data_IF_498043493080
#
_entry.id   IF_498043493080
#
_cell.length_a   1.000
_cell.length_b   1.000
_cell.length_c   1.000
_cell.angle_alpha   90.00
_cell.angle_beta   90.00
_cell.angle_gamma   90.00
#
_symmetry.space_group_name_H-M   'P 1'
#
loop_
_entity.id
_entity.type
_entity.pdbx_description
1 polymer ?
#
# COMPACT_ATOMS: atom_id res chain seq x y z
N UNK A 1 10.82 24.66 -7.97
CA UNK A 1 11.23 23.55 -7.93
C UNK A 1 10.40 23.26 -8.52
N UNK A 2 10.30 21.57 -9.32
CA UNK A 2 9.75 20.90 -9.63
C UNK A 2 8.61 20.09 -8.85
N UNK A 3 7.68 20.40 -9.24
CA UNK A 3 6.74 19.52 -8.86
C UNK A 3 5.44 18.75 -10.11
N UNK A 4 4.45 17.69 -9.87
CA UNK A 4 4.03 16.99 -10.61
C UNK A 4 2.56 17.57 -9.89
N UNK A 5 1.33 18.48 -10.64
CA UNK A 5 0.50 19.09 -9.53
C UNK A 5 -0.78 18.87 -10.63
N UNK A 6 -1.87 18.56 -9.52
CA UNK A 6 -3.06 18.04 -10.02
C UNK A 6 -3.77 19.45 -10.40
N UNK A 7 -4.60 19.87 -11.24
CA UNK A 7 -4.79 21.41 -11.76
C UNK A 7 -6.53 21.39 -10.74
N UNK A 8 -7.19 22.81 -10.76
CA UNK A 8 -8.46 23.24 -11.02
C UNK A 8 -8.67 23.34 -12.14
N UNK A 9 -10.23 22.76 -12.61
CA UNK A 9 -11.06 22.75 -13.96
C UNK A 9 -10.85 21.68 -14.92
N UNK A 10 -10.38 20.57 -14.39
CA UNK A 10 -10.21 19.34 -14.72
C UNK A 10 -8.79 19.56 -16.42
N UNK A 11 -8.20 20.34 -16.07
CA UNK A 11 -6.90 20.27 -16.35
C UNK A 11 -6.01 19.25 -16.33
N UNK A 12 -5.19 18.68 -17.52
CA UNK A 12 -4.10 17.73 -17.14
C UNK A 12 -3.42 17.78 -16.08
N UNK A 13 -3.04 16.68 -15.11
CA UNK A 13 -1.94 16.91 -14.02
C UNK A 13 -0.87 16.96 -14.86
N UNK A 14 0.29 17.55 -14.70
CA UNK A 14 1.67 17.54 -14.80
C UNK A 14 2.57 18.34 -14.34
N UNK A 15 3.86 17.94 -14.61
CA UNK A 15 5.05 18.83 -13.69
C UNK A 15 5.18 20.43 -13.93
N UNK A 16 5.49 20.93 -13.28
CA UNK A 16 5.38 22.70 -13.07
C UNK A 16 6.39 22.65 -12.26
N UNK A 17 7.32 24.09 -12.56
CA UNK A 17 8.00 24.41 -11.72
C UNK A 17 6.91 25.51 -10.69
N UNK A 18 7.31 25.50 -9.61
CA UNK A 18 6.53 26.18 -8.41
C UNK A 18 7.74 27.02 -7.66
N UNK A 19 7.33 27.71 -5.90
CA UNK A 19 8.38 27.75 -5.61
C UNK A 19 8.44 26.55 -4.13
N UNK A 20 9.69 26.65 -4.33
CA UNK A 20 9.93 25.58 -2.38
C UNK A 20 9.59 26.06 -1.63
N UNK A 21 8.44 25.10 -0.80
CA UNK A 21 7.63 25.55 0.32
C UNK A 21 8.60 25.60 1.59
N UNK A 22 8.12 26.25 2.21
CA UNK A 22 8.82 27.01 3.36
C UNK A 22 7.44 25.81 4.94
N UNK A 23 8.56 25.02 5.42
CA UNK A 23 8.05 24.39 6.97
C UNK A 23 7.33 25.34 7.81
N UNK A 24 6.11 25.29 8.09
CA UNK A 24 5.27 25.33 8.75
C UNK A 24 5.29 24.89 10.20
N UNK A 25 4.67 25.66 11.29
CA UNK A 25 4.57 24.99 12.61
C UNK A 25 4.24 23.25 13.14
N UNK A 26 5.62 22.74 13.27
CA UNK A 26 5.35 20.99 13.90
C UNK A 26 6.12 20.68 12.41
N UNK A 27 5.78 21.41 11.67
CA UNK A 27 6.51 20.49 9.68
C UNK A 27 8.40 21.13 9.50
N UNK A 28 8.97 19.88 8.67
CA UNK A 28 9.74 19.55 8.15
C UNK A 28 9.43 19.57 7.00
N UNK A 29 10.82 20.50 5.89
CA UNK A 29 10.79 20.25 4.80
C UNK A 29 11.90 19.19 4.25
N UNK A 30 11.60 18.44 3.41
CA UNK A 30 12.61 17.17 3.25
C UNK A 30 13.00 17.51 1.30
N UNK A 31 14.18 17.27 1.02
CA UNK A 31 14.90 16.78 -0.17
C UNK A 31 14.33 15.01 -0.29
N UNK A 32 13.36 15.47 -1.08
CA UNK A 32 12.80 14.08 -1.55
C UNK A 32 13.45 12.91 -2.72
N UNK A 33 14.05 11.97 -1.90
CA UNK A 33 14.91 10.89 -2.23
C UNK A 33 14.10 9.97 -3.73
N UNK A 34 13.00 9.83 -3.08
CA UNK A 34 11.81 8.54 -4.02
C UNK A 34 10.47 9.14 -3.42
N UNK A 35 9.67 8.97 -4.30
CA UNK A 35 7.75 8.82 -3.61
C UNK A 35 7.34 7.22 -4.34
N UNK A 36 6.65 6.96 -3.69
CA UNK A 36 5.61 5.93 -3.87
C UNK A 36 4.74 5.99 -4.61
N UNK A 37 4.29 5.16 -5.91
CA UNK A 37 2.75 4.60 -6.05
C UNK A 37 1.49 4.29 -5.81
N UNK A 38 0.98 4.97 -5.33
CA UNK A 38 -0.27 3.79 -5.09
C UNK A 38 -1.43 3.84 -5.69
N UNK A 39 -2.36 3.07 -6.14
CA UNK A 39 -3.73 3.07 -6.63
C UNK A 39 -4.33 4.28 -6.34
N UNK A 40 -4.40 4.74 -5.16
CA UNK A 40 -5.06 6.03 -4.67
C UNK A 40 -4.80 7.57 -4.80
N UNK A 41 -3.52 7.54 -5.86
CA UNK A 41 -2.88 8.86 -6.15
C UNK A 41 -3.76 8.70 -8.29
N UNK A 42 -4.00 8.09 -8.66
CA UNK A 42 -5.15 7.54 -9.58
C UNK A 42 -6.37 8.00 -9.29
N UNK A 43 -6.87 7.75 -8.25
CA UNK A 43 -8.42 8.13 -7.69
C UNK A 43 -8.53 9.86 -7.37
N UNK A 44 -7.37 10.40 -6.69
CA UNK A 44 -6.93 11.39 -6.57
C UNK A 44 -7.06 12.72 -7.53
N UNK A 45 -6.26 12.31 -8.58
CA UNK A 45 -6.27 12.88 -10.37
C UNK A 45 -7.72 13.38 -10.24
N UNK A 46 -8.74 12.04 -10.27
CA UNK A 46 -10.05 12.23 -10.62
C UNK A 46 -10.99 13.27 -9.73
N UNK A 47 -10.59 13.33 -8.40
CA UNK A 47 -11.28 13.61 -7.01
C UNK A 47 -12.22 12.63 -6.78
N UNK A 48 -11.83 11.27 -7.01
CA UNK A 48 -12.35 10.16 -6.22
C UNK A 48 -12.12 9.28 -4.94
N UNK A 49 -10.67 10.04 -4.43
CA UNK A 49 -10.48 9.47 -3.24
C UNK A 49 -11.25 10.37 -1.90
N UNK A 50 -11.27 9.53 -0.88
CA UNK A 50 -11.91 10.54 -0.03
C UNK A 50 -11.01 11.22 0.58
N UNK A 51 -9.89 11.20 0.30
CA UNK A 51 -8.71 12.73 1.21
C UNK A 51 -8.49 13.35 -0.14
N UNK A 52 -8.91 13.09 -1.12
CA UNK A 52 -8.20 14.49 -1.99
C UNK A 52 -8.27 16.02 -1.62
N UNK A 53 -7.33 16.35 -1.98
CA UNK A 53 -7.00 17.67 -1.74
C UNK A 53 -7.88 18.58 -2.81
N UNK A 54 -7.99 19.92 -2.04
CA UNK A 54 -8.23 20.97 -3.24
C UNK A 54 -7.38 21.31 -4.35
N UNK A 55 -7.37 20.99 -5.86
CA UNK A 55 -6.78 22.01 -6.48
C UNK A 55 -6.88 23.16 -6.53
N UNK A 56 -4.98 23.89 -6.99
CA UNK A 56 -3.93 23.11 -6.94
C UNK A 56 -3.40 22.04 -6.09
N UNK A 57 -2.87 20.91 -6.03
CA UNK A 57 -2.31 20.23 -5.32
C UNK A 57 -0.95 19.11 -5.92
N UNK A 58 -0.30 19.34 -5.11
CA UNK A 58 1.11 18.14 -5.11
C UNK A 58 0.96 16.58 -5.05
N UNK A 59 0.62 15.79 -6.21
CA UNK A 59 0.58 14.84 -6.18
C UNK A 59 1.56 13.91 -5.48
N UNK A 60 1.53 12.58 -4.98
CA UNK A 60 2.14 11.43 -4.08
C UNK A 60 2.17 11.86 -2.67
N UNK A 61 1.57 10.57 -1.97
CA UNK A 61 0.87 10.66 -0.76
C UNK A 61 2.20 9.91 0.31
N UNK A 62 3.54 9.35 -0.80
CA UNK A 62 4.19 8.49 0.82
C UNK A 62 5.51 8.50 0.03
N UNK A 63 6.34 9.14 0.83
CA UNK A 63 7.95 9.90 0.50
C UNK A 63 9.14 9.35 0.91
N UNK A 64 10.35 9.06 0.60
CA UNK A 64 11.30 8.78 1.47
C UNK A 64 12.49 10.00 1.23
N UNK A 65 13.22 10.70 2.19
CA UNK A 65 13.93 11.43 1.99
C UNK A 65 14.65 11.94 2.90
N UNK A 66 15.63 13.26 2.34
CA UNK A 66 16.55 13.85 3.94
C UNK A 66 15.45 14.76 4.15
N UNK A 67 15.73 15.08 5.94
CA UNK A 67 15.05 16.70 6.21
C UNK A 67 16.16 17.62 6.07
N UNK A 68 15.99 18.61 5.25
CA UNK A 68 16.38 19.87 5.06
C UNK A 68 16.18 21.18 6.12
N UNK A 69 14.79 20.98 6.35
CA UNK A 69 14.94 22.35 7.41
C UNK A 69 13.66 22.12 8.28
N UNK A 70 13.72 22.77 9.52
CA UNK A 70 12.77 22.10 10.30
C UNK A 70 12.03 23.74 10.60
N UNK A 71 10.59 23.55 10.91
CA UNK A 71 9.66 24.47 11.09
C UNK A 71 10.06 24.83 12.08
N UNK A 72 8.97 25.88 12.50
CA UNK A 72 8.84 26.75 14.08
C UNK A 72 8.33 25.48 15.19
N UNK A 73 8.97 25.48 16.34
CA UNK A 73 8.62 24.41 17.22
C UNK A 73 9.23 22.47 16.58
N UNK A 74 9.66 22.70 15.88
CA UNK A 74 10.23 21.33 15.61
C UNK A 74 11.76 21.63 15.50
N UNK A 75 12.27 20.05 16.39
CA UNK A 75 13.41 19.95 16.82
C UNK A 75 14.90 19.98 15.87
N UNK A 76 15.56 20.72 16.10
CA UNK A 76 17.35 20.81 15.23
C UNK A 76 17.76 19.59 14.72
N UNK A 77 17.41 18.80 15.49
CA UNK A 77 18.42 17.20 16.14
C UNK A 77 17.98 16.82 14.48
N UNK A 78 16.80 16.73 14.31
CA UNK A 78 16.12 16.15 12.96
C UNK A 78 16.86 16.17 11.77
N UNK A 79 17.18 17.59 11.67
CA UNK A 79 18.16 18.49 10.10
C UNK A 79 18.98 16.99 9.81
N UNK A 80 19.24 16.50 8.53
CA UNK A 80 20.03 15.93 8.03
C UNK A 80 19.42 14.33 8.44
N UNK A 81 18.63 14.34 9.15
CA UNK A 81 17.99 12.75 8.96
C UNK A 81 17.63 11.99 7.92
N UNK A 82 17.56 10.54 7.33
CA UNK A 82 16.71 10.28 6.44
C UNK A 82 15.37 9.32 6.74
N UNK A 83 14.15 9.72 6.69
CA UNK A 83 13.03 9.60 6.77
C UNK A 83 11.93 9.01 5.74
N UNK A 84 11.40 8.60 6.23
CA UNK A 84 9.76 8.22 5.43
C UNK A 84 9.08 8.64 6.08
N UNK A 85 7.96 9.16 5.60
CA UNK A 85 6.71 9.62 5.79
C UNK A 85 5.49 9.44 4.91
N UNK A 86 4.18 9.42 5.69
CA UNK A 86 3.11 9.35 4.56
C UNK A 86 2.34 10.53 4.95
N UNK A 87 2.61 11.56 4.09
CA UNK A 87 2.46 12.76 3.63
C UNK A 87 0.46 13.11 3.45
N UNK A 88 -0.02 12.46 2.88
CA UNK A 88 -1.35 12.15 1.52
C UNK A 88 -0.80 12.44 0.87
N UNK A 89 0.21 13.82 0.28
CA UNK A 89 0.38 14.78 -0.84
C UNK A 89 1.54 15.20 -0.78
N UNK A 90 1.98 15.85 -1.46
CA UNK A 90 3.75 16.54 -1.93
C UNK A 90 4.99 16.10 -2.28
N UNK A 91 4.96 14.81 -2.81
CA UNK A 91 5.62 13.56 -2.87
C UNK A 91 6.05 13.67 -3.82
N UNK A 92 5.46 13.82 -5.24
CA UNK A 92 5.97 13.99 -6.24
C UNK A 92 6.22 15.57 -6.64
N UNK A 93 7.33 15.85 -5.99
CA UNK A 93 8.14 16.78 -6.22
C UNK A 93 10.03 16.44 -5.70
N UNK A 94 10.69 17.57 -6.16
CA UNK A 94 12.31 18.01 -5.56
C UNK A 94 12.35 18.46 -4.22
N UNK A 95 10.67 19.13 -3.29
CA UNK A 95 10.88 19.34 -2.06
C UNK A 95 9.57 19.22 -1.75
N UNK A 96 9.15 18.80 -0.33
CA UNK A 96 7.66 18.44 0.47
C UNK A 96 8.03 19.02 1.83
N UNK A 97 6.81 19.62 2.10
CA UNK A 97 6.91 19.83 3.43
C UNK A 97 6.00 18.94 4.53
N UNK A 98 6.11 18.27 5.54
CA UNK A 98 5.31 17.42 5.89
C UNK A 98 5.42 17.34 7.45
N UNK A 99 4.36 17.22 8.07
CA UNK A 99 4.78 17.06 9.58
C UNK A 99 5.48 16.24 10.20
N UNK A 100 6.26 16.60 11.29
CA UNK A 100 7.63 15.91 12.02
C UNK A 100 7.27 14.85 12.90
N UNK A 101 6.60 14.70 13.26
CA UNK A 101 5.61 13.61 14.43
C UNK A 101 4.99 12.65 13.36
N UNK A 102 4.99 12.72 11.73
CA UNK A 102 4.74 11.08 10.83
C UNK A 102 6.27 10.84 10.46
N UNK A 103 7.11 11.63 10.33
CA UNK A 103 8.54 11.10 10.03
C UNK A 103 9.02 9.98 10.79
N UNK A 104 9.36 9.00 9.79
CA UNK A 104 9.44 7.62 10.72
C UNK A 104 11.36 7.74 10.14
N UNK A 105 12.48 7.60 11.09
CA UNK A 105 13.83 7.21 10.92
C UNK A 105 14.06 6.38 10.28
N UNK A 106 14.82 6.33 9.21
CA UNK A 106 15.48 4.51 8.45
C UNK A 106 16.20 4.58 8.59
N UNK A 107 16.25 3.15 9.00
CA UNK A 107 17.61 2.28 9.09
C UNK A 107 18.92 2.56 7.96
N UNK A 108 19.94 3.02 8.23
CA UNK A 108 20.95 3.41 7.36
C UNK A 108 21.16 2.52 5.94
N UNK A 109 21.28 1.14 6.06
CA UNK A 109 21.38 0.63 5.07
C UNK A 109 19.99 0.79 3.97
N UNK A 110 18.90 1.17 4.25
CA UNK A 110 17.42 1.39 3.59
C UNK A 110 17.96 2.34 2.29
N UNK A 111 17.45 1.87 1.12
CA UNK A 111 17.30 2.76 -0.15
C UNK A 111 16.03 3.32 0.44
N UNK A 112 15.81 4.72 -0.37
CA UNK A 112 14.88 5.40 -0.27
C UNK A 112 13.86 5.21 -1.03
N UNK A 113 14.30 4.49 -2.09
CA UNK A 113 13.11 3.55 -3.35
C UNK A 113 12.51 2.62 -2.08
N UNK A 114 13.23 1.98 -1.67
CA UNK A 114 12.35 0.63 -1.09
C UNK A 114 11.59 1.28 0.44
N UNK A 115 12.22 2.74 0.85
CA UNK A 115 11.54 3.33 2.12
C UNK A 115 10.30 4.05 1.47
N UNK A 116 9.90 4.40 0.22
CA UNK A 116 9.20 5.45 -0.15
C UNK A 116 8.06 3.96 -1.01
N UNK A 117 8.46 2.83 -0.74
CA UNK A 117 7.55 1.64 -1.21
C UNK A 117 6.96 1.07 -0.25
N UNK A 118 7.32 1.50 1.45
CA UNK A 118 7.09 0.40 2.51
C UNK A 118 5.38 0.57 3.00
N UNK A 119 5.53 2.49 3.35
CA UNK A 119 4.29 2.39 4.63
C UNK A 119 3.26 2.05 4.78
N UNK A 120 2.64 2.21 3.12
CA UNK A 120 1.44 1.85 2.44
C UNK A 120 1.13 0.65 2.80
N UNK A 121 2.11 0.22 1.80
CA UNK A 121 1.94 -1.43 1.10
C UNK A 121 1.92 -2.31 2.41
N UNK A 122 2.93 -2.51 2.97
CA UNK A 122 3.31 -3.30 4.84
C UNK A 122 2.44 -2.58 5.56
N UNK A 123 2.45 -1.72 5.46
CA UNK A 123 1.52 -0.79 6.65
C UNK A 123 -0.01 -1.34 6.90
N UNK A 124 -0.22 -1.38 5.25
CA UNK A 124 -1.43 -1.51 5.07
C UNK A 124 -2.03 -3.53 5.15
N UNK A 125 -1.16 -3.84 4.67
CA UNK A 125 -1.00 -5.32 5.24
C UNK A 125 -0.69 -6.09 6.85
N UNK A 126 0.19 -5.32 7.12
CA UNK A 126 0.19 -5.69 8.20
C UNK A 126 -0.87 -5.58 9.54
N UNK A 127 -1.32 -4.07 9.85
CA UNK A 127 -2.77 -3.59 9.85
C UNK A 127 -3.70 -4.69 9.80
N UNK A 128 -3.90 -4.85 8.50
CA UNK A 128 -5.11 -5.46 7.90
C UNK A 128 -5.02 -6.90 8.80
N UNK A 129 -3.65 -7.28 8.50
CA UNK A 129 -3.43 -9.36 9.07
C UNK A 129 -3.64 -9.28 10.55
N UNK A 130 -2.70 -8.28 11.33
CA UNK A 130 -2.17 -8.52 12.53
C UNK A 130 -3.52 -7.96 13.55
N UNK A 131 -4.05 -6.46 12.93
CA UNK A 131 -5.12 -5.72 13.98
C UNK A 131 -6.22 -6.03 13.77
N UNK A 132 -6.96 -5.96 12.13
CA UNK A 132 -7.90 -6.29 11.77
C UNK A 132 -8.63 -7.89 11.98
N UNK A 133 -7.85 -8.59 11.31
CA UNK A 133 -8.04 -10.30 10.93
C UNK A 133 -7.28 -10.70 12.31
N UNK A 134 -6.67 -10.34 12.98
CA UNK A 134 -5.56 -11.35 13.92
C UNK A 134 -5.45 -13.03 13.38
N UNK A 135 -4.93 -12.53 12.22
CA UNK A 135 -3.81 -13.77 11.55
C UNK A 135 -3.57 -14.65 12.28
N UNK A 136 -4.07 -16.20 12.93
CA UNK A 136 -3.18 -16.76 13.30
C UNK A 136 -2.12 -17.40 13.10
N UNK A 137 -0.93 -18.47 13.17
CA UNK A 137 0.02 -19.90 12.60
C UNK A 137 -1.38 -20.78 12.27
N UNK A 138 -0.71 -21.29 11.14
CA UNK A 138 -1.25 -22.27 10.72
C UNK A 138 -2.98 -21.71 10.00
N UNK A 139 -3.38 -20.58 9.57
CA UNK A 139 -4.06 -20.25 9.39
C UNK A 139 -4.33 -20.01 7.82
N UNK A 140 -5.36 -20.61 6.74
CA UNK A 140 -4.92 -20.55 4.95
C UNK A 140 -5.09 -19.20 5.32
N UNK A 141 -4.20 -18.79 4.57
CA UNK A 141 -4.82 -17.02 3.54
C UNK A 141 -4.92 -16.78 2.69
N UNK A 142 -5.92 -16.67 1.59
CA UNK A 142 -6.32 -16.40 0.67
C UNK A 142 -5.99 -14.66 0.09
N UNK A 143 -4.89 -14.48 -0.65
CA UNK A 143 -4.39 -13.26 -1.05
C UNK A 143 -4.79 -13.13 -3.02
N UNK A 144 -5.69 -12.26 -2.56
CA UNK A 144 -6.51 -11.58 -4.14
C UNK A 144 -5.51 -10.29 -4.81
N UNK A 145 -5.18 -10.48 -6.35
CA UNK A 145 -4.26 -9.57 -6.45
C UNK A 145 -2.77 -9.83 -5.87
N UNK A 146 -2.32 -10.76 -5.53
CA UNK A 146 -1.44 -10.76 -4.89
C UNK A 146 0.47 -10.39 -5.89
N UNK A 147 -0.04 -10.66 -6.92
CA UNK A 147 1.59 -9.31 -7.06
C UNK A 147 1.24 -7.86 -7.40
N UNK A 148 0.44 -7.09 -6.63
CA UNK A 148 -0.07 -5.84 -6.63
C UNK A 148 0.82 -5.46 -4.96
N UNK A 149 0.96 -4.06 -5.60
CA UNK A 149 1.62 -3.57 -4.24
C UNK A 149 1.25 -3.88 -2.72
N UNK A 150 0.13 -3.81 -2.62
CA UNK A 150 -0.67 -4.70 -1.46
C UNK A 150 -0.84 -5.77 -1.32
N UNK A 151 -0.82 -6.82 -2.33
CA UNK A 151 -0.87 -8.23 -2.63
C UNK A 151 0.09 -8.45 -2.02
N UNK A 152 1.54 -8.15 -2.65
CA UNK A 152 2.69 -8.90 -2.62
C UNK A 152 3.22 -8.84 -1.09
N UNK A 153 3.06 -7.39 -0.51
CA UNK A 153 3.03 -7.50 0.95
C UNK A 153 2.46 -8.22 1.72
N UNK A 154 1.43 -8.61 1.48
CA UNK A 154 0.08 -9.53 2.40
C UNK A 154 0.57 -11.03 2.26
N UNK A 155 1.01 -11.65 0.91
CA UNK A 155 2.01 -12.79 0.71
C UNK A 155 3.39 -12.56 2.04
N UNK A 156 4.10 -11.73 1.95
CA UNK A 156 5.68 -12.01 2.84
C UNK A 156 4.92 -11.98 4.28
N UNK A 157 4.21 -10.88 4.65
CA UNK A 157 3.50 -11.16 5.97
C UNK A 157 2.77 -11.84 6.78
N UNK A 158 2.12 -12.45 5.57
CA UNK A 158 1.36 -14.04 6.03
C UNK A 158 2.15 -15.15 6.51
N UNK A 159 3.40 -14.99 5.43
CA UNK A 159 4.14 -15.69 5.86
C UNK A 159 5.23 -15.85 7.24
N UNK A 160 5.31 -14.30 7.47
CA UNK A 160 6.47 -14.16 8.80
C UNK A 160 5.09 -14.80 9.77
N UNK A 161 3.85 -14.55 9.62
CA UNK A 161 2.80 -14.89 10.54
C UNK A 161 2.52 -16.42 10.68
N UNK A 162 3.14 -17.08 9.73
CA UNK A 162 3.10 -18.17 10.22
C UNK A 162 1.91 -18.88 9.12
N UNK A 163 1.04 -18.23 8.69
CA UNK A 163 0.43 -18.61 7.93
C UNK A 163 0.21 -19.27 6.43
N UNK A 164 -0.59 -20.43 5.92
CA UNK A 164 -0.35 -21.00 4.55
C UNK A 164 -0.67 -19.88 3.92
N UNK A 165 0.10 -19.56 3.02
CA UNK A 165 -0.41 -18.58 1.85
C UNK A 165 -0.76 -19.08 0.85
N UNK A 166 -2.14 -18.69 0.06
CA UNK A 166 -2.61 -18.82 -1.55
C UNK A 166 -2.11 -17.83 -1.85
N UNK A 167 -1.34 -17.39 -3.12
CA UNK A 167 -1.51 -16.33 -3.53
C UNK A 167 -2.35 -16.78 -5.29
N UNK A 168 -3.47 -15.78 -5.28
CA UNK A 168 -3.88 -15.50 -6.50
C UNK A 168 -3.67 -14.27 -7.43
N UNK A 169 -2.64 -14.31 -8.51
CA UNK A 169 -2.51 -13.47 -10.06
C UNK A 169 -2.92 -13.98 -11.01
N UNK A 170 -2.68 -13.03 -12.07
CA UNK A 170 -3.07 -13.43 -13.83
C UNK A 170 -1.76 -13.48 -14.18
N UNK A 171 -1.68 -14.56 -14.08
CA UNK A 171 -0.28 -15.00 -15.57
C UNK A 171 1.12 -15.22 -14.54
N UNK A 172 1.61 -16.51 -15.04
CA UNK A 172 2.85 -16.93 -14.42
C UNK A 172 3.73 -16.11 -14.35
N UNK A 173 3.99 -15.10 -15.04
CA UNK A 173 5.37 -13.88 -14.79
C UNK A 173 4.82 -13.71 -13.01
N UNK A 174 3.24 -13.47 -12.97
CA UNK A 174 3.06 -12.74 -11.71
C UNK A 174 2.93 -13.68 -10.65
N UNK A 175 2.47 -14.86 -11.13
CA UNK A 175 2.22 -16.10 -9.99
C UNK A 175 4.09 -16.21 -9.47
N UNK A 176 4.62 -16.19 -10.14
CA UNK A 176 6.18 -16.18 -10.23
C UNK A 176 7.18 -15.45 -8.78
N UNK A 177 6.62 -13.90 -9.18
CA UNK A 177 6.65 -13.15 -8.02
C UNK A 177 6.01 -13.57 -6.83
N UNK A 178 4.95 -14.00 -6.71
CA UNK A 178 4.23 -13.80 -5.61
C UNK A 178 4.95 -15.15 -4.39
N UNK A 179 5.51 -16.45 -5.41
CA UNK A 179 5.98 -17.42 -5.32
C UNK A 179 7.31 -16.99 -4.58
N UNK A 180 8.43 -16.31 -5.18
CA UNK A 180 9.26 -15.84 -4.47
C UNK A 180 9.33 -14.94 -3.28
N UNK A 181 8.02 -14.01 -3.15
CA UNK A 181 7.45 -13.64 -2.32
C UNK A 181 7.03 -14.20 -0.56
N UNK A 182 7.48 -15.84 -1.11
CA UNK A 182 7.14 -17.22 -0.45
C UNK A 182 5.58 -17.41 -0.43
N UNK A 183 4.90 -17.24 -1.42
CA UNK A 183 3.73 -18.02 -1.30
C UNK A 183 3.63 -19.28 -1.52
N UNK A 184 2.94 -20.09 -0.89
CA UNK A 184 3.18 -21.74 -0.57
C UNK A 184 2.21 -22.39 -1.70
N UNK A 185 1.10 -22.03 -2.53
CA UNK A 185 0.09 -22.22 -3.39
C UNK A 185 0.34 -20.92 -4.19
N UNK A 186 -0.16 -21.27 -5.45
CA UNK A 186 -0.21 -20.24 -6.55
C UNK A 186 -2.37 -20.81 -7.16
N UNK A 187 -2.77 -19.52 -7.66
CA UNK A 187 -4.08 -19.50 -8.38
C UNK A 187 -3.55 -18.84 -9.42
N UNK A 188 -3.86 -19.00 -10.96
CA UNK A 188 -3.51 -18.22 -12.04
C UNK A 188 -5.76 -18.00 -11.86
N UNK A 189 -5.72 -16.57 -12.01
CA UNK A 189 -7.15 -16.11 -11.65
C UNK A 189 -7.40 -15.85 -13.16
N UNK A 190 -6.68 -16.34 -14.36
CA UNK A 190 -7.49 -16.32 -16.13
C UNK A 190 -7.68 -17.65 -16.17
N UNK A 191 -7.38 -18.88 -15.69
CA UNK A 191 -7.49 -20.33 -16.32
C UNK A 191 -7.95 -21.09 -14.86
N UNK A 192 -7.96 -20.87 -13.86
CA UNK A 192 -8.52 -21.64 -13.18
C UNK A 192 -9.39 -21.19 -12.06
N UNK A 193 -10.60 -21.99 -11.39
CA UNK A 193 -11.71 -21.64 -10.41
C UNK A 193 -11.34 -21.37 -9.13
N UNK A 194 -11.43 -20.34 -8.94
CA UNK A 194 -10.39 -19.33 -7.26
C UNK A 194 -11.13 -20.54 -6.27
N UNK A 195 -12.92 -20.61 -6.27
CA UNK A 195 -13.40 -21.25 -5.43
C UNK A 195 -12.75 -22.71 -5.23
N UNK A 196 -12.78 -23.89 -6.61
CA UNK A 196 -12.84 -25.07 -6.46
C UNK A 196 -11.12 -25.33 -5.93
N UNK A 197 -10.33 -24.24 -6.65
CA UNK A 197 -8.91 -24.39 -6.19
C UNK A 197 -9.14 -24.03 -4.36
N UNK A 198 -9.34 -23.52 -3.64
CA UNK A 198 -9.06 -22.97 -2.34
C UNK A 198 -9.87 -24.23 -1.66
N UNK A 199 -11.09 -24.79 -2.39
CA UNK A 199 -11.79 -25.80 -1.13
C UNK A 199 -10.72 -26.97 -1.61
N UNK A 200 -9.91 -27.13 -2.92
CA UNK A 200 -9.28 -28.77 -2.62
C UNK A 200 -8.15 -28.65 -1.30
N UNK A 201 -7.64 -27.18 -1.37
CA UNK A 201 -6.72 -26.42 -0.98
C UNK A 201 -7.09 -27.10 1.09
N UNK A 202 -8.69 -27.17 1.51
CA UNK A 202 -8.84 -26.81 2.69
C UNK A 202 -9.83 -25.85 3.29
N UNK A 203 -10.24 -25.12 2.01
CA UNK A 203 -10.61 -23.99 2.20
C UNK A 203 -10.18 -22.72 3.06
N UNK A 204 -11.17 -21.50 3.44
CA UNK A 204 -9.78 -20.27 3.75
C UNK A 204 -10.40 -19.91 5.15
N UNK A 205 -9.58 -19.09 5.74
CA UNK A 205 -9.75 -18.57 7.29
C UNK A 205 -9.31 -17.17 7.27
N UNK A 206 -8.59 -16.55 6.35
CA UNK A 206 -8.45 -15.69 5.66
C UNK A 206 -8.46 -15.04 4.62
N UNK A 207 -9.31 -13.94 4.14
CA UNK A 207 -9.41 -13.56 2.70
C UNK A 207 -8.56 -11.75 2.70
N UNK A 208 -7.32 -11.94 2.10
CA UNK A 208 -7.24 -9.84 1.50
C UNK A 208 -7.72 -9.72 0.22
N UNK A 209 -8.32 -8.70 0.78
CA UNK A 209 -8.80 -8.42 -0.80
C UNK A 209 -7.97 -7.08 -1.02
N UNK A 210 -7.90 -6.50 -2.01
CA UNK A 210 -7.62 -5.64 -2.76
C UNK A 210 -8.65 -5.50 -3.99
N UNK A 211 -9.07 -6.66 -4.50
CA UNK A 211 -9.73 -6.59 -6.17
C UNK A 211 -11.51 -6.31 -6.19
N UNK A 212 -11.85 -7.19 -5.45
CA UNK A 212 -13.08 -7.03 -5.30
C UNK A 212 -13.92 -7.77 -6.29
N UNK A 213 -15.43 -7.34 -6.80
CA UNK A 213 -15.84 -8.22 -8.16
C UNK A 213 -15.95 -9.63 -7.83
N UNK A 214 -15.31 -10.49 -8.69
CA UNK A 214 -16.36 -12.20 -9.31
C UNK A 214 -14.99 -12.51 -8.28
N UNK A 215 -13.83 -11.78 -8.09
CA UNK A 215 -13.14 -12.56 -7.32
C UNK A 215 -12.96 -12.87 -5.81
N UNK A 216 -14.06 -11.68 -5.29
CA UNK A 216 -14.39 -12.03 -4.03
C UNK A 216 -15.47 -13.12 -3.79
N UNK A 217 -16.81 -12.91 -4.90
CA UNK A 217 -17.79 -13.61 -5.12
C UNK A 217 -16.97 -15.00 -4.73
N UNK A 218 -15.84 -15.33 -5.48
CA UNK A 218 -14.95 -16.65 -5.35
C UNK A 218 -14.86 -17.27 -4.35
N UNK A 219 -13.48 -16.32 -3.51
CA UNK A 219 -13.25 -16.02 -2.44
C UNK A 219 -14.47 -16.32 -1.45
N UNK A 220 -15.38 -15.60 -0.99
CA UNK A 220 -16.19 -15.39 -0.20
C UNK A 220 -16.93 -16.98 0.20
N UNK A 221 -16.92 -17.38 -1.19
CA UNK A 221 -18.02 -19.21 -1.37
C UNK A 221 -16.80 -19.89 -0.94
N UNK A 222 -15.37 -20.10 -0.75
CA UNK A 222 -14.71 -21.31 -0.42
C UNK A 222 -14.22 -20.51 0.93
N UNK A 223 -14.79 -19.60 2.02
CA UNK A 223 -14.53 -19.36 3.07
C UNK A 223 -14.97 -20.71 3.93
N UNK A 224 -14.11 -21.07 4.88
CA UNK A 224 -14.32 -21.71 6.12
C UNK A 224 -15.25 -20.91 7.07
N UNK A 225 -15.94 -21.91 7.88
CA UNK A 225 -16.87 -21.03 8.76
C UNK A 225 -15.70 -20.30 10.27
N UNK A 226 -16.46 -19.31 10.54
CA UNK A 226 -15.52 -18.45 11.09
C UNK A 226 -14.10 -16.88 10.04
N UNK A 227 -14.20 -17.41 9.45
CA UNK A 227 -13.56 -17.06 8.06
C UNK A 227 -13.81 -15.88 8.21
N UNK A 228 -12.97 -14.53 8.38
CA UNK A 228 -12.66 -13.34 7.99
C UNK A 228 -12.28 -12.40 6.48
N UNK A 229 -12.72 -11.62 5.63
CA UNK A 229 -12.75 -11.33 4.58
C UNK A 229 -11.83 -9.78 4.84
N UNK A 230 -11.03 -9.42 4.41
CA UNK A 230 -10.37 -8.13 4.45
C UNK A 230 -10.71 -7.26 3.36
N UNK A 231 -11.63 -6.18 3.24
CA UNK A 231 -12.11 -5.24 2.27
C UNK A 231 -10.89 -4.28 2.03
N UNK A 232 -10.12 -4.72 1.13
CA UNK A 232 -8.95 -3.13 1.30
C UNK A 232 -9.04 -2.22 0.41
N UNK A 233 -9.32 -2.88 -1.15
CA UNK A 233 -9.87 -2.34 -2.71
C UNK A 233 -10.54 -2.62 -2.95
N UNK A 234 -10.87 -2.47 -3.90
CA UNK A 234 -12.09 -2.64 -5.51
C UNK A 234 -11.41 -2.54 -6.52
N UNK A 235 -10.14 -2.99 -6.71
CA UNK A 235 -9.46 -2.62 -8.46
C UNK A 235 -9.47 -3.15 -9.43
N UNK A 236 -10.95 -4.17 -9.07
CA UNK A 236 -11.59 -4.45 -10.42
C UNK A 236 -12.62 -3.64 -10.43
N UNK A 237 -12.85 -2.37 -9.92
CA UNK A 237 -14.24 -1.35 -10.28
C UNK A 237 -15.23 -1.70 -9.68
N UNK A 238 -15.19 -2.78 -9.24
CA UNK A 238 -16.55 -3.34 -8.51
C UNK A 238 -16.35 -3.34 -7.15
N UNK A 239 -17.39 -2.81 -6.82
CA UNK A 239 -17.60 -2.79 -5.63
C UNK A 239 -18.90 -4.61 -4.67
N UNK A 240 -18.18 -5.56 -4.14
CA UNK A 240 -18.84 -6.22 -3.78
C UNK A 240 -20.10 -6.39 -2.87
N UNK A 241 -21.08 -6.74 -3.53
CA UNK A 241 -22.43 -7.28 -2.31
C UNK A 241 -22.02 -7.72 -1.95
N UNK A 242 -22.30 -7.97 -0.18
CA UNK A 242 -22.38 -8.81 0.62
C UNK A 242 -23.54 -9.42 1.22
N UNK A 243 -23.78 -10.61 0.71
CA UNK A 243 -25.24 -11.62 1.07
C UNK A 243 -25.52 -11.94 2.98
N UNK A 244 -26.18 -11.07 3.40
CA UNK A 244 -26.21 -11.07 4.70
C UNK A 244 -26.10 -12.66 5.40
N UNK A 245 -27.38 -13.31 4.85
CA UNK A 245 -27.79 -14.68 5.31
C UNK A 245 -26.70 -15.63 5.03
N UNK A 246 -25.75 -15.24 3.87
CA UNK A 246 -24.37 -16.33 4.14
C UNK A 246 -23.70 -15.76 5.36
N UNK A 247 -23.22 -14.71 5.42
CA UNK A 247 -22.57 -13.91 6.84
C UNK A 247 -23.22 -14.95 8.08
N UNK A 248 -24.28 -14.93 7.97
CA UNK A 248 -25.18 -15.94 9.18
C UNK A 248 -24.89 -16.94 9.21
N UNK A 249 -24.93 -17.89 8.16
CA UNK A 249 -25.05 -19.53 7.94
C UNK A 249 -23.64 -19.63 8.29
N UNK A 250 -22.71 -19.08 7.64
CA UNK A 250 -21.25 -19.75 7.58
C UNK A 250 -20.53 -19.04 9.22
N UNK A 251 -21.47 -17.79 10.09
CA UNK A 251 -20.10 -17.30 11.02
C UNK A 251 -19.02 -16.19 10.42
N UNK A 252 -19.00 -15.70 8.92
CA UNK A 252 -18.39 -15.34 8.11
C UNK A 252 -18.36 -13.77 9.15
N UNK A 253 -17.26 -13.00 8.84
CA UNK A 253 -17.17 -11.61 8.86
C UNK A 253 -16.36 -10.91 7.93
N UNK A 254 -16.56 -9.75 7.44
CA UNK A 254 -16.19 -8.94 6.49
C UNK A 254 -15.75 -7.32 7.25
N UNK A 255 -14.08 -7.47 6.72
CA UNK A 255 -13.91 -6.61 7.59
C UNK A 255 -13.33 -4.90 7.04
N UNK A 256 -13.59 -3.91 7.08
CA UNK A 256 -12.91 -3.08 6.01
C UNK A 256 -12.07 -2.56 6.82
N UNK A 257 -11.23 -2.22 5.83
CA UNK A 257 -9.71 -0.87 6.16
C UNK A 257 -9.59 -0.38 5.55
N UNK A 258 -9.36 0.66 6.29
CA UNK A 258 -8.80 2.55 5.71
C UNK A 258 -7.70 2.78 6.38
N UNK A 259 -6.59 2.40 5.78
CA UNK A 259 -5.62 2.28 6.30
C UNK A 259 -5.13 4.08 6.71
N UNK A 260 -5.27 4.85 6.25
CA UNK A 260 -4.95 6.47 6.40
C UNK A 260 -5.72 6.95 7.08
N UNK A 261 -6.73 6.79 7.31
CA UNK A 261 -7.87 6.97 8.53
C UNK A 261 -7.60 6.67 9.99
N UNK A 262 -6.98 5.99 10.04
CA UNK A 262 -6.19 5.59 11.51
C UNK A 262 -5.73 6.89 12.26
N UNK A 263 -4.67 7.10 10.84
CA UNK A 263 -3.92 8.45 11.55
C UNK A 263 -4.75 9.72 12.25
N UNK A 264 -6.84 9.58 12.09
CA UNK A 264 -7.06 10.45 12.67
C UNK A 264 -7.88 10.09 14.02
N UNK A 265 -7.67 8.99 14.19
CA UNK A 265 -8.84 8.03 15.29
C UNK A 265 -7.96 7.22 16.38
N UNK A 266 -6.82 6.47 15.54
CA UNK A 266 -6.01 5.42 16.14
C UNK A 266 -4.34 5.39 15.99
N UNK A 267 -3.81 6.57 15.98
CA UNK A 267 -2.85 6.94 15.33
C UNK A 267 -1.63 5.62 15.41
N UNK A 268 -1.46 5.37 16.89
CA UNK A 268 -1.00 4.19 17.47
C UNK A 268 -0.82 2.99 17.08
N UNK A 269 -2.24 2.41 16.33
CA UNK A 269 -2.25 1.57 15.86
C UNK A 269 -1.04 1.42 14.58
N UNK A 270 -0.89 2.72 13.58
CA UNK A 270 0.01 2.80 12.31
C UNK A 270 1.66 2.63 13.16
N UNK A 271 1.85 3.48 13.91
CA UNK A 271 3.48 3.76 14.78
C UNK A 271 4.12 2.42 15.01
N UNK A 272 2.94 1.46 15.89
CA UNK A 272 3.56 -0.04 16.18
C UNK A 272 3.34 -0.60 15.65
N UNK A 273 2.81 -0.64 13.83
CA UNK A 273 2.83 -1.53 13.25
C UNK A 273 3.96 -1.21 12.30
N UNK A 274 4.07 -0.15 11.93
CA UNK A 274 5.62 0.39 11.18
C UNK A 274 6.82 0.39 12.06
N UNK A 275 6.83 0.60 13.64
CA UNK A 275 8.02 -0.11 14.05
C UNK A 275 7.90 -1.57 14.47
N UNK A 276 7.42 -2.63 14.32
CA UNK A 276 7.17 -4.09 13.75
C UNK A 276 8.00 -4.48 12.58
N UNK A 277 7.22 -3.51 11.27
CA UNK A 277 7.88 -3.91 10.03
C UNK A 277 9.67 -3.37 9.53
N UNK A 278 10.07 -1.82 10.20
CA UNK A 278 11.19 -1.60 9.94
C UNK A 278 12.04 -2.71 10.96
N UNK A 279 10.90 -3.40 12.03
CA UNK A 279 12.44 -4.17 12.71
C UNK A 279 12.50 -5.43 11.82
N UNK A 280 11.50 -5.88 11.01
CA UNK A 280 11.46 -7.15 10.43
C UNK A 280 12.46 -6.63 9.25
N UNK A 281 12.28 -5.12 8.39
CA UNK A 281 13.24 -4.98 7.77
C UNK A 281 14.92 -5.18 8.28
N UNK A 282 14.88 -4.72 9.09
CA UNK A 282 16.46 -4.73 9.82
C UNK A 282 16.90 -5.94 9.94
N UNK A 283 15.90 -7.18 10.48
CA UNK A 283 16.31 -8.27 10.35
C UNK A 283 16.54 -8.98 8.88
N UNK A 284 16.05 -8.78 8.02
CA UNK A 284 16.25 -9.25 6.43
C UNK A 284 14.88 -9.82 6.06
N UNK A 285 14.19 -9.96 7.17
CA UNK A 285 12.85 -10.83 6.89
C UNK A 285 11.54 -9.73 5.54
N UNK A 286 11.53 -8.79 5.62
CA UNK A 286 11.05 -7.91 4.46
C UNK A 286 12.21 -7.83 3.58
N UNK A 287 11.37 -8.05 2.35
CA UNK A 287 12.26 -7.51 0.82
C UNK A 287 11.16 -6.58 -0.06
N UNK A 288 11.42 -5.30 0.52
CA UNK A 288 10.72 -4.77 -0.98
C UNK A 288 11.00 -5.11 -2.65
N UNK A 289 9.85 -4.91 -2.83
CA UNK A 289 9.69 -5.33 -4.01
C UNK A 289 9.42 -4.13 -5.24
N UNK A 290 10.55 -3.13 -5.36
CA UNK A 290 10.64 -1.88 -6.57
C UNK A 290 10.58 -3.03 -8.31
N UNK A 291 8.87 -3.13 -8.74
CA UNK A 291 9.51 -3.03 -10.13
C UNK A 291 9.69 -2.39 -11.18
N UNK A 292 9.77 -0.77 -10.80
CA UNK A 292 10.03 0.08 -11.41
C UNK A 292 10.51 1.64 -11.00
N UNK A 293 11.33 1.59 -10.99
CA UNK A 293 11.66 3.11 -10.86
C UNK A 293 12.02 4.17 -11.95
N UNK A 294 11.80 5.14 -11.57
CA UNK A 294 11.54 6.03 -12.76
C UNK A 294 11.87 7.51 -12.83
N UNK A 295 12.08 8.78 -13.71
CA UNK A 295 12.19 9.87 -13.41
C UNK A 295 10.40 10.91 -12.99
N UNK A 296 11.19 11.68 -12.27
CA UNK A 296 9.75 12.49 -12.22
C UNK A 296 9.06 12.95 -13.46
N UNK A 297 9.86 13.17 -14.78
CA UNK A 297 9.46 13.67 -16.09
C UNK A 297 8.59 12.13 -16.47
N UNK A 298 8.70 10.89 -15.85
CA UNK A 298 7.59 9.74 -16.53
C UNK A 298 7.05 9.19 -15.14
N UNK A 299 6.22 10.40 -14.63
CA UNK A 299 5.04 9.81 -13.60
C UNK A 299 3.83 9.41 -14.11
N UNK A 300 3.79 9.90 -15.44
CA UNK A 300 2.75 9.30 -16.25
C UNK A 300 2.63 8.28 -16.81
N UNK A 301 3.76 7.82 -16.93
CA UNK A 301 3.61 6.51 -17.42
C UNK A 301 3.81 5.02 -16.32
N UNK A 302 4.59 5.90 -14.99
CA UNK A 302 4.42 4.97 -13.83
C UNK A 302 3.13 5.04 -13.48
N UNK A 303 1.96 5.99 -13.54
CA UNK A 303 0.66 5.57 -13.24
C UNK A 303 -0.16 5.06 -14.35
N UNK A 304 0.22 5.00 -15.53
CA UNK A 304 -0.25 4.47 -16.48
C UNK A 304 0.02 2.47 -16.46
N UNK A 305 1.28 2.03 -15.47
CA UNK A 305 1.95 1.33 -15.22
C UNK A 305 0.57 0.35 -14.18
N UNK A 306 0.57 1.35 -13.04
CA UNK A 306 -0.63 0.72 -11.81
C UNK A 306 -2.31 0.37 -12.75
N UNK A 307 -2.79 1.44 -13.50
CA UNK A 307 -3.91 1.75 -13.97
C UNK A 307 -4.15 0.48 -14.95
N UNK A 308 -3.35 0.16 -15.93
CA UNK A 308 -3.14 -1.00 -16.70
C UNK A 308 -2.49 -2.77 -16.16
N UNK A 309 -1.96 -2.28 -14.96
CA UNK A 309 -1.86 -3.25 -14.12
C UNK A 309 -0.87 -4.50 -14.61
N UNK A 310 0.56 -3.30 -15.09
CA UNK A 310 1.41 -3.92 -15.38
C UNK A 310 2.58 -4.30 -14.84
N UNK A 311 2.53 -3.07 -13.83
CA UNK A 311 3.63 -3.80 -12.69
C UNK A 311 3.59 -5.07 -11.84
N UNK A 312 4.15 -4.64 -10.87
CA UNK A 312 4.16 -6.14 -9.74
C UNK A 312 5.11 -5.41 -8.58
N UNK A 313 4.14 -5.64 -7.86
CA UNK A 313 4.83 -4.53 -6.32
C UNK A 313 4.70 -3.28 -6.47
N UNK A 314 5.50 -2.45 -5.68
CA UNK A 314 5.53 -0.96 -6.10
C UNK A 314 6.40 -0.33 -7.21
N UNK A 315 5.83 0.67 -8.19
CA UNK A 315 6.00 1.56 -8.32
C UNK A 315 6.92 3.18 -8.02
N UNK A 316 8.14 3.18 -8.14
CA UNK A 316 8.57 4.45 -7.39
C UNK A 316 9.21 5.33 -8.47
N UNK A 317 9.45 6.91 -7.78
CA UNK A 317 9.61 7.96 -8.48
C UNK A 317 10.73 8.66 -8.28
N UNK A 318 11.09 9.16 -8.62
CA UNK A 318 12.65 9.43 -8.09
C UNK A 318 12.56 11.17 -8.36
N UNK A 319 13.08 12.41 -7.90
CA UNK A 319 13.24 13.29 -8.25
C UNK A 319 14.60 13.96 -9.77
#
# INVERSE_FOLDING_TARGET
MRAFQVLPDAQPAAIRTVDTPEPKEGEVRLEIGACGLNFADLLMIKGEYQDTPEPPFTLGMEVAGTIEACGPGVDEALLGRRVAVFGGQGGLADYGCFPADRCVTLPDAMPFTDAAAFQVAYGTSHVALDHKARLQPGETLLVLGAAGGVGLTAVEIGKQMGATVIACARGADKLAVAEQAGADHLIDAKTEDIRERCKALGGLDVVYDPVGGDQFKAAFRACNPEARILAIGFASGEVPQIPANHLLVKNISVLGLYWGGYLKFRPQVISDSLATLFGWYADGKLKPHVSHTLPLEQTLDGLELLRTRKSTGKVVITP
#
